data_IF_860388087104
#
_entry.id   IF_860388087104
#
_cell.length_a   1.000
_cell.length_b   1.000
_cell.length_c   1.000
_cell.angle_alpha   90.00
_cell.angle_beta   90.00
_cell.angle_gamma   90.00
#
_symmetry.space_group_name_H-M   'P 1'
#
loop_
_entity.id
_entity.type
_entity.pdbx_description
1 polymer ?
#
# COMPACT_ATOMS: atom_id res chain seq x y z
N UNK A 1 25.76 -42.75 26.78
CA UNK A 1 24.12 -41.85 26.85
C UNK A 1 23.24 -42.21 28.15
N UNK A 2 23.52 -41.38 28.88
CA UNK A 2 22.42 -40.71 29.86
C UNK A 2 21.25 -41.40 29.46
N UNK A 3 20.12 -42.13 29.70
CA UNK A 3 18.80 -42.11 29.50
C UNK A 3 18.02 -40.76 30.71
N UNK A 4 17.80 -39.49 30.17
CA UNK A 4 17.29 -38.55 30.61
C UNK A 4 15.98 -39.04 31.11
N UNK A 5 15.30 -39.74 31.35
CA UNK A 5 13.87 -40.44 31.70
C UNK A 5 14.11 -41.92 32.01
N UNK A 6 13.52 -42.09 33.56
CA UNK A 6 13.54 -43.61 33.68
C UNK A 6 12.90 -44.35 33.32
N UNK A 7 11.00 -43.46 33.38
CA UNK A 7 10.00 -43.97 32.64
C UNK A 7 9.53 -43.21 31.41
N UNK A 8 8.43 -43.74 30.80
CA UNK A 8 7.43 -43.41 29.98
C UNK A 8 6.45 -42.10 30.60
N UNK A 9 5.99 -42.48 31.62
CA UNK A 9 5.18 -41.80 32.52
C UNK A 9 6.00 -39.77 32.61
N UNK A 10 6.73 -39.81 33.22
CA UNK A 10 7.98 -38.44 33.39
C UNK A 10 8.20 -37.76 32.06
N UNK A 11 8.32 -38.48 30.93
CA UNK A 11 8.59 -38.31 29.34
C UNK A 11 7.09 -37.14 29.09
N UNK A 12 5.86 -38.14 29.38
CA UNK A 12 4.28 -37.63 29.27
C UNK A 12 4.16 -36.30 30.12
N UNK A 13 4.06 -36.37 31.27
CA UNK A 13 4.11 -35.21 32.52
C UNK A 13 4.75 -34.08 31.43
N UNK A 14 6.04 -34.02 31.34
CA UNK A 14 6.85 -33.16 30.58
C UNK A 14 6.23 -32.65 29.11
N UNK A 15 5.78 -33.71 28.37
CA UNK A 15 4.97 -32.87 26.78
C UNK A 15 3.98 -32.62 27.15
N UNK A 16 3.05 -32.89 28.68
CA UNK A 16 1.96 -32.34 28.67
C UNK A 16 2.17 -30.91 29.26
N UNK A 17 3.23 -30.69 29.93
CA UNK A 17 3.39 -29.66 30.65
C UNK A 17 4.12 -28.31 28.90
N UNK A 18 4.57 -28.78 28.00
CA UNK A 18 4.80 -27.96 27.17
C UNK A 18 3.68 -27.84 26.02
N UNK A 19 2.67 -28.74 26.33
CA UNK A 19 1.69 -28.48 25.77
C UNK A 19 0.81 -27.39 26.09
N UNK A 20 -0.02 -27.12 27.65
CA UNK A 20 0.09 -26.55 27.82
C UNK A 20 0.32 -25.29 28.04
N UNK A 21 2.06 -25.13 28.42
CA UNK A 21 2.49 -23.62 28.12
C UNK A 21 2.61 -23.24 26.66
N UNK A 22 2.52 -24.32 25.47
CA UNK A 22 2.00 -24.25 23.87
C UNK A 22 1.11 -23.05 23.91
N UNK A 23 -0.50 -23.66 24.70
CA UNK A 23 -1.73 -23.39 24.52
C UNK A 23 -1.68 -21.66 25.02
N UNK A 24 -1.03 -22.05 26.34
CA UNK A 24 -1.29 -20.35 26.56
C UNK A 24 -0.74 -19.33 25.84
N UNK A 25 0.72 -19.76 25.33
CA UNK A 25 1.63 -18.90 24.51
C UNK A 25 0.94 -18.72 23.25
N UNK A 26 -0.17 -19.32 22.75
CA UNK A 26 -1.06 -18.96 21.46
C UNK A 26 -1.76 -18.05 22.00
N UNK A 27 -2.48 -18.36 23.12
CA UNK A 27 -4.14 -17.37 23.57
C UNK A 27 -3.30 -16.41 23.94
N UNK A 28 -2.09 -15.98 23.95
CA UNK A 28 -1.41 -14.42 24.69
C UNK A 28 -0.76 -13.97 22.79
N UNK A 29 -0.79 -14.97 22.07
CA UNK A 29 -0.64 -14.15 20.43
C UNK A 29 0.96 -14.19 20.42
N UNK A 30 1.44 -14.77 21.74
CA UNK A 30 3.01 -15.06 21.75
C UNK A 30 3.39 -16.41 20.91
N UNK A 31 3.40 -16.40 19.69
CA UNK A 31 3.45 -17.50 18.67
C UNK A 31 5.15 -17.25 18.81
N UNK A 32 6.11 -16.86 18.47
CA UNK A 32 7.14 -17.36 18.39
C UNK A 32 7.76 -18.15 19.99
N UNK A 33 7.33 -17.74 20.96
CA UNK A 33 7.83 -18.48 22.39
C UNK A 33 6.55 -19.47 21.71
N UNK A 34 5.96 -20.17 21.12
CA UNK A 34 4.69 -21.15 21.23
C UNK A 34 5.67 -21.94 19.97
N UNK A 35 6.06 -21.63 18.87
CA UNK A 35 7.06 -22.27 18.12
C UNK A 35 8.43 -22.96 18.83
N UNK A 36 8.93 -22.07 19.80
CA UNK A 36 10.25 -22.47 20.63
C UNK A 36 9.64 -23.95 21.26
N UNK A 37 8.72 -23.40 21.71
CA UNK A 37 8.04 -24.79 22.95
C UNK A 37 7.86 -25.91 22.58
N UNK A 38 7.05 -26.17 20.85
CA UNK A 38 7.04 -26.65 20.17
C UNK A 38 7.99 -27.87 19.93
N UNK A 39 9.00 -26.88 19.06
CA UNK A 39 10.68 -27.07 18.37
C UNK A 39 10.56 -28.33 19.59
N UNK A 40 11.16 -27.38 21.00
CA UNK A 40 11.76 -28.20 21.87
C UNK A 40 10.67 -29.80 22.33
N UNK A 41 9.59 -29.93 22.46
CA UNK A 41 9.18 -30.68 22.45
C UNK A 41 9.02 -32.19 21.42
N UNK A 42 9.01 -31.70 20.20
CA UNK A 42 9.52 -32.51 18.96
C UNK A 42 10.58 -33.14 19.03
N UNK A 43 11.78 -32.16 19.47
CA UNK A 43 13.34 -33.01 19.66
C UNK A 43 13.07 -34.13 21.04
N UNK A 44 12.47 -33.71 22.45
CA UNK A 44 12.30 -34.85 22.73
C UNK A 44 11.75 -35.50 22.76
N UNK A 45 10.81 -35.86 22.05
CA UNK A 45 10.17 -36.94 21.43
C UNK A 45 10.87 -37.87 20.41
N UNK A 46 11.54 -36.80 18.97
CA UNK A 46 12.25 -37.77 18.97
C UNK A 46 13.99 -37.76 19.06
N UNK A 47 13.85 -37.92 20.23
CA UNK A 47 15.00 -38.47 21.06
C UNK A 47 14.64 -39.36 21.73
N UNK A 48 13.28 -39.55 22.42
CA UNK A 48 13.16 -40.64 23.18
C UNK A 48 12.47 -41.84 22.19
N UNK A 49 12.12 -41.75 20.88
CA UNK A 49 11.36 -42.44 19.82
C UNK A 49 11.99 -44.01 19.96
N UNK A 50 13.55 -44.14 20.24
CA UNK A 50 14.29 -44.85 20.07
C UNK A 50 13.85 -46.04 21.61
N UNK A 51 13.31 -45.52 22.38
CA UNK A 51 12.96 -46.16 23.81
C UNK A 51 11.47 -46.70 23.74
N UNK A 52 10.74 -45.51 23.20
CA UNK A 52 9.57 -45.50 23.66
C UNK A 52 8.58 -45.13 22.26
N UNK A 53 7.16 -45.82 22.25
CA UNK A 53 6.58 -45.51 20.98
C UNK A 53 5.44 -43.97 21.59
N UNK A 54 5.78 -42.85 21.00
CA UNK A 54 4.97 -41.44 20.65
C UNK A 54 4.56 -41.07 19.75
N UNK A 55 4.36 -41.99 18.90
CA UNK A 55 3.81 -41.19 17.49
C UNK A 55 2.62 -40.43 17.57
N UNK A 56 1.26 -40.72 18.74
CA UNK A 56 0.10 -40.02 18.86
C UNK A 56 0.67 -38.37 19.19
N UNK A 57 1.77 -38.08 20.70
CA UNK A 57 2.23 -36.98 21.02
C UNK A 57 3.21 -36.28 19.64
N UNK A 58 3.76 -36.99 19.20
CA UNK A 58 4.32 -36.37 17.89
C UNK A 58 3.39 -35.81 16.83
N UNK A 59 2.11 -36.44 16.46
CA UNK A 59 0.85 -35.98 15.73
C UNK A 59 0.71 -34.65 16.35
N UNK A 60 0.46 -34.49 17.96
CA UNK A 60 0.01 -33.62 18.60
C UNK A 60 0.37 -32.34 18.61
N UNK A 61 1.82 -32.68 18.81
CA UNK A 61 2.68 -31.22 18.51
C UNK A 61 2.95 -30.98 17.14
N UNK A 62 3.07 -31.98 16.00
CA UNK A 62 2.91 -31.12 14.86
C UNK A 62 1.81 -30.40 14.07
N UNK A 63 0.25 -31.24 15.02
CA UNK A 63 -0.47 -30.05 14.32
C UNK A 63 -0.54 -29.12 15.40
N UNK A 64 -0.15 -28.74 16.37
CA UNK A 64 0.49 -27.35 17.22
C UNK A 64 1.11 -26.17 16.31
N UNK A 65 1.72 -26.80 15.60
CA UNK A 65 2.91 -26.49 15.07
C UNK A 65 2.18 -25.60 13.83
N UNK A 66 1.83 -26.63 12.86
CA UNK A 66 0.53 -26.68 12.13
C UNK A 66 -0.29 -25.14 12.29
N UNK A 67 -1.18 -25.27 13.50
CA UNK A 67 -2.11 -24.40 14.13
C UNK A 67 -1.49 -22.79 14.48
N UNK A 68 0.06 -22.80 15.14
CA UNK A 68 0.78 -21.58 14.99
C UNK A 68 0.90 -20.97 13.93
N UNK A 69 1.07 -21.56 12.68
CA UNK A 69 1.67 -21.03 11.15
C UNK A 69 0.55 -20.77 10.91
N UNK A 70 -0.58 -21.30 10.73
CA UNK A 70 -1.56 -20.72 10.31
C UNK A 70 -2.11 -19.89 10.78
N UNK A 71 -2.26 -19.57 12.23
CA UNK A 71 -3.15 -18.01 13.40
C UNK A 71 -1.75 -17.01 12.60
N UNK A 72 -0.22 -17.56 12.45
CA UNK A 72 0.44 -16.36 11.98
C UNK A 72 0.29 -15.60 10.66
N UNK A 73 -0.29 -16.66 9.53
CA UNK A 73 -0.42 -16.51 8.23
C UNK A 73 -1.70 -15.94 8.25
N UNK A 74 -2.97 -16.03 9.06
CA UNK A 74 -4.03 -15.40 9.18
C UNK A 74 -4.06 -13.81 9.05
N UNK A 75 -3.20 -13.59 10.89
CA UNK A 75 -2.90 -12.41 11.28
C UNK A 75 -2.32 -11.58 9.98
N UNK A 76 -1.12 -12.34 9.35
CA UNK A 76 -0.75 -11.45 8.43
C UNK A 76 -1.67 -10.91 6.91
N UNK A 77 -2.31 -12.16 6.46
CA UNK A 77 -3.68 -11.75 5.29
C UNK A 77 -4.52 -10.76 5.52
N UNK A 78 -4.78 -10.78 6.72
CA UNK A 78 -5.53 -9.55 7.60
C UNK A 78 -4.82 -7.91 7.27
N UNK A 79 -3.33 -7.78 7.66
CA UNK A 79 -2.76 -6.60 7.55
C UNK A 79 -2.52 -6.11 5.88
N UNK A 80 -2.28 -7.47 5.02
CA UNK A 80 -2.15 -7.07 3.68
C UNK A 80 -3.74 -7.18 2.99
N UNK A 81 -4.87 -7.58 3.65
CA UNK A 81 -5.91 -7.02 3.06
C UNK A 81 -6.20 -5.56 3.21
N UNK A 82 -6.07 -5.13 4.59
CA UNK A 82 -5.78 -4.03 5.28
C UNK A 82 -5.89 -2.67 4.18
N UNK A 83 -3.87 -3.43 3.89
CA UNK A 83 -3.31 -1.94 3.59
C UNK A 83 -3.64 -2.12 1.71
N UNK A 84 -4.21 -3.61 1.26
CA UNK A 84 -4.38 -3.55 -0.70
C UNK A 84 -5.53 -2.40 -0.31
N UNK A 85 -6.48 -3.21 0.86
CA UNK A 85 -7.82 -2.42 -0.04
C UNK A 85 -7.41 -0.74 -0.11
N UNK A 86 -6.78 -0.35 1.43
CA UNK A 86 -6.88 1.32 1.38
C UNK A 86 -6.13 1.54 0.07
N UNK A 87 -4.94 1.20 -0.31
CA UNK A 87 -4.46 1.39 -1.31
C UNK A 87 -4.87 1.45 -2.86
N UNK A 88 -6.47 0.69 -2.80
CA UNK A 88 -7.53 0.84 -3.89
C UNK A 88 -8.69 1.60 -4.03
N UNK A 89 -8.41 2.55 -2.62
CA UNK A 89 -9.73 3.49 -2.53
C UNK A 89 -9.35 4.79 -3.44
N UNK A 90 -10.18 5.17 -4.17
CA UNK A 90 -10.61 6.22 -5.19
C UNK A 90 -9.39 7.70 -3.94
N UNK A 91 -8.89 8.07 -4.45
CA UNK A 91 -8.17 9.07 -3.85
C UNK A 91 -8.16 10.09 -4.32
N UNK A 92 -8.53 11.58 -3.35
CA UNK A 92 -8.74 12.94 -4.11
C UNK A 92 -8.42 13.86 -3.44
N UNK A 93 -7.90 15.24 -3.78
CA UNK A 93 -7.92 16.75 -2.48
C UNK A 93 -8.59 16.30 -1.40
N UNK A 94 -9.74 15.90 -1.50
CA UNK A 94 -10.97 16.19 -0.65
C UNK A 94 -10.48 14.86 0.64
N UNK A 95 -10.28 13.85 0.13
CA UNK A 95 -10.54 12.75 1.17
C UNK A 95 -9.10 12.39 1.63
N UNK A 96 -8.35 12.95 1.05
CA UNK A 96 -6.50 12.72 1.21
C UNK A 96 -6.06 12.75 2.52
N UNK A 97 -6.97 13.81 3.90
CA UNK A 97 -6.41 13.79 4.98
C UNK A 97 -7.12 12.35 6.06
N UNK A 98 -8.56 12.10 5.50
CA UNK A 98 -9.24 11.06 6.03
C UNK A 98 -8.33 9.85 5.71
N UNK A 99 -7.81 9.60 4.36
CA UNK A 99 -7.20 8.80 4.21
C UNK A 99 -5.76 8.43 4.44
N UNK A 100 -5.15 9.78 5.02
CA UNK A 100 -3.39 9.40 5.74
C UNK A 100 -3.80 9.32 7.04
N UNK A 101 -4.84 9.44 7.58
CA UNK A 101 -4.85 9.00 9.14
C UNK A 101 -5.25 7.64 9.25
N UNK A 102 -6.03 6.98 8.31
CA UNK A 102 -6.45 5.80 8.29
C UNK A 102 -4.89 4.70 8.03
N UNK A 103 -4.32 5.36 7.34
CA UNK A 103 -2.67 4.73 6.53
C UNK A 103 -2.08 4.62 7.82
N UNK A 104 -2.04 5.79 8.42
CA UNK A 104 -1.20 6.24 9.75
C UNK A 104 -1.50 5.16 10.81
N UNK A 105 -2.46 4.92 10.98
CA UNK A 105 -3.47 4.17 12.10
C UNK A 105 -3.11 2.94 11.83
N UNK A 106 -3.04 2.48 10.66
CA UNK A 106 -2.57 0.72 9.56
C UNK A 106 -1.04 0.68 9.96
N UNK A 107 -0.59 1.88 10.11
CA UNK A 107 1.46 1.55 10.22
C UNK A 107 1.81 1.31 11.69
N UNK A 108 1.02 2.42 12.34
CA UNK A 108 1.00 2.49 13.99
C UNK A 108 0.97 0.99 14.44
N UNK A 109 -0.11 0.05 14.14
CA UNK A 109 -0.89 -1.36 14.62
C UNK A 109 0.08 -2.37 14.02
N UNK A 110 1.08 -1.75 12.82
CA UNK A 110 1.98 -3.13 12.46
C UNK A 110 3.00 -2.81 13.02
N UNK A 111 3.79 -1.22 13.33
CA UNK A 111 4.83 -1.20 13.48
C UNK A 111 4.80 -1.99 15.14
N UNK A 112 3.93 -2.09 15.88
CA UNK A 112 3.14 -2.86 17.31
C UNK A 112 3.55 -4.36 16.73
N UNK A 113 3.43 -4.79 16.05
CA UNK A 113 3.60 -6.54 15.62
C UNK A 113 4.19 -6.84 14.47
N UNK A 114 5.21 -6.07 13.94
CA UNK A 114 5.91 -6.44 12.66
C UNK A 114 6.82 -7.76 12.93
N UNK A 115 7.39 -7.78 14.12
CA UNK A 115 8.19 -9.07 14.27
C UNK A 115 7.28 -10.39 14.43
N UNK A 116 5.52 -10.10 15.03
CA UNK A 116 5.15 -11.31 15.64
C UNK A 116 4.04 -11.76 14.71
N UNK A 117 4.07 -11.13 13.05
CA UNK A 117 3.71 -12.07 12.65
C UNK A 117 4.62 -11.41 11.14
N UNK A 118 5.49 -11.33 10.82
CA UNK A 118 6.38 -11.03 9.99
C UNK A 118 6.09 -10.32 8.86
N UNK A 119 5.31 -9.48 9.46
CA UNK A 119 5.28 -8.16 8.50
C UNK A 119 6.23 -7.00 7.83
N UNK A 120 7.33 -7.72 8.06
CA UNK A 120 8.62 -6.16 7.74
C UNK A 120 8.45 -5.96 5.73
N UNK A 121 7.94 -7.00 4.99
CA UNK A 121 7.62 -6.14 3.81
C UNK A 121 6.59 -5.56 3.38
N UNK A 122 5.20 -5.95 4.25
CA UNK A 122 3.93 -4.48 4.98
C UNK A 122 4.78 -3.50 5.20
N UNK A 123 5.04 -3.29 6.16
CA UNK A 123 5.67 -1.85 6.78
C UNK A 123 6.41 -1.13 5.74
N UNK A 124 7.28 -2.10 5.01
CA UNK A 124 8.23 -1.47 3.69
C UNK A 124 7.09 -0.46 2.85
N UNK A 125 6.55 -1.69 2.57
CA UNK A 125 5.69 -0.82 1.41
C UNK A 125 4.73 0.40 2.38
N UNK A 126 3.97 0.20 2.76
CA UNK A 126 3.57 1.55 3.63
C UNK A 126 4.39 2.47 3.99
N UNK A 127 5.59 2.72 4.14
CA UNK A 127 6.40 3.20 4.43
C UNK A 127 7.20 4.00 3.22
N UNK A 128 7.48 3.12 2.10
CA UNK A 128 7.07 3.46 0.17
C UNK A 128 6.48 4.36 0.34
N UNK A 129 4.88 4.23 0.77
CA UNK A 129 3.66 4.76 0.12
C UNK A 129 3.52 6.22 0.74
N UNK A 130 4.25 6.37 2.28
CA UNK A 130 4.09 7.67 3.01
C UNK A 130 5.20 8.37 1.96
N UNK A 131 6.37 8.17 1.78
CA UNK A 131 6.89 9.20 1.07
C UNK A 131 6.47 9.52 -0.77
N UNK A 132 5.84 8.56 -1.10
CA UNK A 132 5.29 9.00 -2.23
C UNK A 132 3.61 10.47 -2.16
N UNK A 133 3.18 9.90 -0.72
CA UNK A 133 2.16 11.03 -0.34
C UNK A 133 2.44 12.15 0.02
N UNK A 134 3.65 12.56 0.88
CA UNK A 134 4.94 13.85 1.52
C UNK A 134 5.05 14.46 0.26
N UNK A 135 5.03 14.30 -0.75
CA UNK A 135 5.63 14.94 -1.96
C UNK A 135 3.87 15.10 -3.09
N UNK A 136 3.03 14.23 -3.03
CA UNK A 136 2.09 14.93 -3.06
C UNK A 136 1.49 15.91 -2.53
N UNK A 137 1.72 15.68 -0.97
CA UNK A 137 0.93 17.15 -0.04
C UNK A 137 2.06 18.48 -0.93
N UNK A 138 2.91 18.40 -0.89
CA UNK A 138 4.21 19.46 -1.52
C UNK A 138 3.40 20.25 -2.61
N UNK A 139 2.95 19.22 -3.26
CA UNK A 139 2.41 19.38 -4.84
C UNK A 139 0.89 20.23 -4.63
N UNK A 140 0.05 19.81 -3.94
CA UNK A 140 -1.01 20.16 -3.70
C UNK A 140 -1.37 21.37 -2.86
N UNK A 141 -0.03 21.49 -2.27
CA UNK A 141 -0.17 22.87 -1.74
C UNK A 141 0.58 24.05 -2.07
N UNK A 142 1.23 23.87 -3.48
CA UNK A 142 1.73 24.81 -4.10
C UNK A 142 1.32 25.20 -5.27
N UNK A 143 0.75 23.85 -5.99
CA UNK A 143 0.24 23.84 -7.38
C UNK A 143 -0.70 24.80 -8.08
N UNK A 144 -1.78 25.16 -7.18
CA UNK A 144 -2.61 26.66 -7.73
C UNK A 144 -2.21 27.62 -7.08
N UNK A 145 -0.90 28.35 -6.58
CA UNK A 145 -0.02 29.55 -6.63
C UNK A 145 0.87 29.77 -7.49
N UNK A 146 1.34 28.64 -7.66
CA UNK A 146 2.73 28.60 -8.86
C UNK A 146 2.25 28.50 -10.05
N UNK A 147 3.18 29.35 -10.86
CA UNK A 147 3.33 29.74 -12.70
C UNK A 147 2.84 28.22 -13.02
N UNK A 148 1.71 28.05 -13.97
CA UNK A 148 1.57 27.14 -14.64
C UNK A 148 2.77 26.06 -15.08
N UNK A 149 4.11 26.63 -16.19
CA UNK A 149 4.69 25.97 -16.08
C UNK A 149 5.28 25.27 -15.03
N UNK A 150 5.58 25.68 -13.91
CA UNK A 150 6.16 25.57 -12.50
C UNK A 150 5.82 23.99 -12.07
N UNK A 151 3.70 24.77 -11.89
CA UNK A 151 3.11 23.79 -11.44
C UNK A 151 3.02 22.31 -12.35
N UNK A 152 2.90 22.77 -13.82
CA UNK A 152 2.95 21.92 -14.85
C UNK A 152 3.92 20.78 -14.60
N UNK A 153 5.21 21.15 -14.32
CA UNK A 153 6.78 20.49 -14.11
C UNK A 153 7.06 19.61 -12.91
N UNK A 154 6.01 20.19 -12.20
CA UNK A 154 5.85 19.35 -10.35
C UNK A 154 4.84 17.87 -10.93
N UNK A 155 3.76 18.36 -11.11
CA UNK A 155 2.63 17.34 -11.44
C UNK A 155 3.91 15.83 -12.61
N UNK A 156 4.24 16.51 -13.88
CA UNK A 156 4.33 15.49 -14.39
C UNK A 156 5.51 15.01 -14.02
N UNK A 157 6.66 15.31 -13.26
CA UNK A 157 7.87 14.87 -12.71
C UNK A 157 7.70 14.13 -11.92
N UNK A 158 6.19 13.94 -11.00
CA UNK A 158 5.96 13.38 -10.10
C UNK A 158 5.22 12.26 -10.52
N UNK A 159 4.76 12.35 -11.73
CA UNK A 159 3.85 11.00 -12.44
C UNK A 159 5.07 10.18 -12.77
N UNK A 160 6.13 10.85 -13.20
CA UNK A 160 7.00 9.73 -13.86
C UNK A 160 7.94 9.04 -12.48
N UNK A 161 7.64 9.73 -11.43
CA UNK A 161 8.85 9.26 -10.41
C UNK A 161 7.49 7.81 -9.78
N UNK A 162 6.03 8.09 -9.96
CA UNK A 162 5.79 6.93 -9.29
C UNK A 162 4.83 5.97 -10.65
N UNK A 163 4.89 6.14 -11.78
CA UNK A 163 5.04 5.49 -13.07
C UNK A 163 5.10 3.53 -12.55
N UNK A 164 6.78 3.72 -12.26
CA UNK A 164 7.05 2.12 -11.68
C UNK A 164 6.41 1.36 -10.67
N UNK A 165 5.77 2.28 -9.81
CA UNK A 165 5.30 1.65 -8.34
C UNK A 165 3.48 1.49 -8.74
N UNK A 166 3.46 0.63 -7.97
CA UNK A 166 1.42 0.09 -8.31
C UNK A 166 0.84 0.72 -7.35
N UNK A 167 0.96 1.93 -7.45
CA UNK A 167 -0.06 2.57 -6.90
C UNK A 167 -0.90 3.61 -7.21
N UNK A 168 -1.85 3.03 -8.14
CA UNK A 168 -2.95 3.28 -8.81
C UNK A 168 -3.95 4.87 -8.46
N UNK A 169 -3.65 4.79 -7.03
CA UNK A 169 -5.14 6.01 -6.41
C UNK A 169 -3.99 7.11 -6.54
N UNK A 170 -2.69 7.15 -6.20
CA UNK A 170 -2.07 8.15 -6.06
C UNK A 170 -1.77 8.50 -7.50
N UNK A 171 -1.91 7.92 -8.44
CA UNK A 171 -1.67 7.91 -10.33
C UNK A 171 -3.01 8.85 -10.52
N UNK A 172 -4.02 8.27 -10.07
CA UNK A 172 -5.34 9.33 -10.55
C UNK A 172 -5.12 10.26 -9.71
N UNK A 173 -4.90 10.32 -8.32
CA UNK A 173 -4.81 11.70 -8.10
C UNK A 173 -4.00 12.62 -8.46
N UNK A 174 -2.64 12.13 -9.06
CA UNK A 174 -2.13 13.27 -10.09
C UNK A 174 -2.54 13.34 -11.35
N UNK A 175 -3.16 12.74 -11.98
CA UNK A 175 -3.62 12.99 -13.12
C UNK A 175 -4.72 14.22 -12.84
N UNK A 176 -5.61 13.87 -11.76
CA UNK A 176 -6.35 14.69 -11.57
C UNK A 176 -6.48 16.29 -11.60
N UNK A 177 -4.55 16.73 -10.58
CA UNK A 177 -4.14 17.61 -10.11
C UNK A 177 -3.92 17.99 -11.26
N UNK A 178 -3.59 17.46 -12.56
CA UNK A 178 -2.95 17.81 -13.97
C UNK A 178 -4.27 18.45 -14.64
N UNK A 179 -5.52 17.68 -14.45
CA UNK A 179 -6.67 17.96 -15.50
C UNK A 179 -7.01 19.36 -14.74
N UNK A 180 -7.06 19.59 -13.43
CA UNK A 180 -7.39 20.17 -12.66
C UNK A 180 -6.37 21.95 -13.08
N UNK A 181 -5.33 21.51 -13.04
CA UNK A 181 -4.26 22.93 -13.34
C UNK A 181 -4.93 23.18 -15.00
N UNK A 182 -4.39 22.55 -15.98
CA UNK A 182 -5.00 22.53 -17.27
C UNK A 182 -5.98 23.29 -17.26
N UNK A 183 -7.57 22.90 -16.74
CA UNK A 183 -8.50 23.61 -16.86
C UNK A 183 -9.11 24.87 -16.38
N UNK A 184 -8.07 24.99 -14.81
CA UNK A 184 -8.15 26.66 -14.54
C UNK A 184 -7.29 27.39 -15.36
N UNK A 185 -6.18 26.91 -16.04
CA UNK A 185 -5.89 27.65 -17.08
C UNK A 185 -5.68 28.23 -18.03
N UNK A 186 -6.61 27.09 -19.10
CA UNK A 186 -7.78 27.47 -19.85
C UNK A 186 -9.09 27.91 -19.64
N UNK A 187 -9.55 28.09 -19.04
CA UNK A 187 -10.35 28.98 -18.24
C UNK A 187 -9.68 30.86 -17.89
N UNK A 188 -8.88 31.04 -17.50
CA UNK A 188 -8.28 32.30 -17.31
C UNK A 188 -8.32 32.62 -18.68
N UNK A 189 -7.78 31.96 -19.54
CA UNK A 189 -7.35 32.40 -20.86
C UNK A 189 -8.68 32.57 -21.72
N UNK A 190 -10.15 31.99 -21.51
CA UNK A 190 -11.15 31.69 -22.05
C UNK A 190 -11.70 33.21 -21.33
N UNK A 191 -11.65 33.43 -20.39
CA UNK A 191 -12.20 34.90 -19.80
C UNK A 191 -11.91 36.05 -20.17
N UNK A 192 -10.76 35.95 -21.35
CA UNK A 192 -9.73 36.82 -22.09
C UNK A 192 -10.02 36.34 -23.97
N UNK A 193 -10.56 35.62 -24.18
CA UNK A 193 -9.95 35.47 -25.59
C UNK A 193 -11.14 34.32 -25.81
N UNK A 194 -12.53 34.59 -26.95
CA UNK A 194 -13.31 33.41 -27.51
C UNK A 194 -12.71 32.58 -28.04
N UNK A 195 -11.34 33.10 -28.72
CA UNK A 195 -11.12 31.71 -29.86
C UNK A 195 -9.79 32.41 -29.67
N UNK A 196 -8.55 31.05 -29.84
CA UNK A 196 -7.49 31.46 -30.17
C UNK A 196 -6.50 29.90 -30.81
N UNK A 197 -5.43 30.44 -31.58
CA UNK A 197 -4.45 29.48 -32.31
C UNK A 197 -4.27 28.37 -31.58
N UNK A 198 -4.11 26.96 -31.84
CA UNK A 198 -3.23 25.62 -30.76
C UNK A 198 -1.76 26.55 -30.70
N UNK A 199 -1.05 27.16 -31.56
CA UNK A 199 0.25 27.17 -31.69
C UNK A 199 0.34 28.51 -30.19
N UNK A 200 -0.36 29.65 -30.25
CA UNK A 200 -0.05 30.52 -29.49
C UNK A 200 -0.84 30.02 -28.11
N UNK A 201 -1.86 29.14 -27.77
CA UNK A 201 -2.18 28.40 -26.76
C UNK A 201 -0.63 27.16 -26.41
N UNK A 202 -0.07 26.62 -27.09
CA UNK A 202 0.34 25.78 -26.28
C UNK A 202 2.24 26.41 -25.81
N UNK A 203 2.38 28.07 -26.83
CA UNK A 203 3.18 28.68 -26.26
C UNK A 203 2.68 29.29 -24.64
N UNK A 204 1.30 29.66 -24.28
CA UNK A 204 0.74 29.93 -23.02
C UNK A 204 1.04 28.94 -21.94
N UNK A 205 0.83 27.81 -22.83
CA UNK A 205 0.84 26.65 -21.89
C UNK A 205 2.32 26.51 -21.57
N UNK A 206 3.15 26.64 -22.23
CA UNK A 206 4.68 25.79 -22.51
C UNK A 206 4.48 24.78 -22.88
N UNK A 207 3.71 23.91 -23.84
CA UNK A 207 3.95 22.52 -23.90
C UNK A 207 3.94 22.63 -25.53
N UNK A 208 4.43 21.49 -25.81
CA UNK A 208 4.09 20.94 -27.40
C UNK A 208 2.98 20.87 -27.48
N UNK A 209 2.74 20.58 -29.45
CA UNK A 209 1.25 20.71 -30.06
C UNK A 209 1.14 19.23 -30.16
N UNK A 210 2.14 18.25 -30.13
CA UNK A 210 1.44 16.71 -29.65
C UNK A 210 1.33 16.34 -28.25
N UNK A 211 1.75 16.83 -27.15
CA UNK A 211 1.10 17.19 -25.79
C UNK A 211 -0.12 17.70 -25.15
N UNK A 212 -0.36 19.17 -26.46
CA UNK A 212 -1.90 19.44 -26.05
C UNK A 212 -2.50 18.81 -26.92
N UNK A 213 -2.19 17.84 -27.78
CA UNK A 213 -3.76 17.01 -28.45
C UNK A 213 -4.18 15.78 -27.08
N UNK A 214 -2.75 15.25 -26.63
CA UNK A 214 -3.35 14.53 -25.43
C UNK A 214 -3.87 15.10 -24.26
N UNK A 215 -3.44 16.66 -24.32
CA UNK A 215 -4.26 17.14 -23.06
C UNK A 215 -5.77 17.55 -23.42
N UNK A 216 -5.87 17.90 -25.15
CA UNK A 216 -7.83 17.79 -25.29
C UNK A 216 -8.43 16.27 -25.10
N UNK A 217 -7.39 15.15 -25.33
CA UNK A 217 -8.44 13.87 -25.31
C UNK A 217 -8.73 14.22 -23.54
N UNK A 218 -7.29 14.26 -22.53
CA UNK A 218 -8.30 13.95 -21.10
C UNK A 218 -8.82 15.39 -20.81
N UNK A 219 -9.54 16.35 -21.56
CA UNK A 219 -10.04 17.01 -21.06
C UNK A 219 -11.82 17.03 -21.71
N UNK A 220 -11.86 16.31 -22.61
CA UNK A 220 -13.08 15.65 -23.64
C UNK A 220 -14.37 15.10 -22.18
N UNK A 221 -13.69 14.30 -21.46
CA UNK A 221 -13.98 13.76 -20.38
C UNK A 221 -14.45 15.03 -19.17
N UNK A 222 -13.98 16.08 -19.21
CA UNK A 222 -13.81 17.08 -18.14
C UNK A 222 -15.54 17.80 -18.49
N UNK A 223 -16.50 17.54 -17.36
CA UNK A 223 -17.50 18.96 -17.82
C UNK A 223 -17.42 19.74 -17.58
N UNK A 224 -16.32 20.22 -16.80
CA UNK A 224 -15.76 22.04 -16.85
C UNK A 224 -15.14 22.18 -17.47
N UNK A 225 -14.72 21.39 -19.08
CA UNK A 225 -13.90 21.75 -19.92
C UNK A 225 -14.36 23.43 -19.94
N UNK A 226 -13.39 24.05 -20.69
CA UNK A 226 -13.22 25.35 -21.18
C UNK A 226 -13.61 25.80 -22.57
N UNK A 227 -12.95 24.24 -23.06
CA UNK A 227 -13.22 24.22 -24.79
C UNK A 227 -14.41 24.03 -25.61
N UNK A 228 -15.34 24.68 -26.27
CA UNK A 228 -16.40 24.04 -27.14
C UNK A 228 -15.99 23.66 -27.95
N UNK A 229 -15.08 23.74 -28.87
CA UNK A 229 -14.71 23.24 -29.83
C UNK A 229 -13.03 23.10 -30.35
N UNK A 230 -12.70 22.15 -31.00
CA UNK A 230 -11.43 21.98 -31.79
C UNK A 230 -11.20 21.83 -33.35
N UNK A 231 -10.95 22.74 -34.29
CA UNK A 231 -11.06 23.01 -35.70
C UNK A 231 -9.80 22.71 -35.92
N UNK A 232 -9.78 21.34 -36.21
CA UNK A 232 -8.04 20.20 -36.54
C UNK A 232 -7.92 20.75 -37.67
N UNK A 233 -8.57 21.68 -38.58
CA UNK A 233 -7.67 21.86 -40.31
C UNK A 233 -7.23 23.67 -39.76
N UNK A 234 -7.85 24.46 -38.97
CA UNK A 234 -7.09 25.53 -39.04
C UNK A 234 -6.70 25.65 -37.61
N UNK A 235 -6.63 24.57 -36.93
CA UNK A 235 -5.83 23.99 -35.41
C UNK A 235 -6.32 25.50 -35.02
N UNK A 236 -7.71 26.07 -34.96
CA UNK A 236 -8.46 27.00 -33.62
C UNK A 236 -9.15 26.32 -32.68
N UNK A 237 -8.72 26.63 -31.59
CA UNK A 237 -9.86 26.34 -30.28
C UNK A 237 -11.08 27.80 -30.20
N UNK A 238 -11.82 26.92 -29.97
CA UNK A 238 -13.49 27.97 -29.37
C UNK A 238 -13.50 27.54 -28.14
N UNK A 239 -13.63 28.47 -27.14
CA UNK A 239 -13.73 28.63 -26.20
C UNK A 239 -15.35 28.74 -25.84
N UNK A 240 -15.92 28.48 -24.70
CA UNK A 240 -17.10 28.56 -23.98
C UNK A 240 -17.30 29.88 -23.47
#
# INVERSE_FOLDING_TARGET
MEIRYNNKKDLLDELNLHKELTLKKINQLDLDSALKKVKSAIILIEEAQEYFNLDDELDAFLQLNQKIRDERFSHREWYLRKYNNLIKENLTEENLDSFLKLLAMLKDEIDGVVNKFNLEDVQYHINSYFKYLKKMYGIISSYKILEFSMASNQILKFAKEIRPEKFNNLKSLTLSLYRNLVTNKLREISEIQNTCQMDELCEKLAISNTDFIKVLELLEENPQNPIKKFNQRTQEIVFK
#
